data_IF_046386829846
#
_entry.id   IF_046386829846
#
_cell.length_a   1.000
_cell.length_b   1.000
_cell.length_c   1.000
_cell.angle_alpha   90.00
_cell.angle_beta   90.00
_cell.angle_gamma   90.00
#
_symmetry.space_group_name_H-M   'P 1'
#
loop_
_entity.id
_entity.type
_entity.pdbx_description
1 polymer ?
#
# COMPACT_ATOMS: atom_id res chain seq x y z
N UNK A 1 -9.10 28.56 26.57
CA UNK A 1 -8.22 28.78 25.26
C UNK A 1 -8.56 27.56 24.48
N UNK A 2 -9.43 27.52 23.57
CA UNK A 2 -9.40 26.57 23.15
C UNK A 2 -8.23 26.27 21.85
N UNK A 3 -7.62 24.83 21.93
CA UNK A 3 -6.54 24.68 21.37
C UNK A 3 -6.76 24.67 19.82
N UNK A 4 -6.25 24.83 19.08
CA UNK A 4 -6.18 25.27 17.29
C UNK A 4 -5.82 23.68 16.83
N UNK A 5 -6.80 23.17 17.07
CA UNK A 5 -6.04 21.28 16.84
C UNK A 5 -6.42 21.70 15.44
N UNK A 6 -5.69 21.49 14.32
CA UNK A 6 -5.51 21.86 12.71
C UNK A 6 -6.50 20.16 12.85
N UNK A 7 -7.35 20.26 11.92
CA UNK A 7 -7.75 18.94 11.24
C UNK A 7 -7.09 18.35 10.46
N UNK A 8 -6.14 17.23 10.68
CA UNK A 8 -5.32 16.71 9.88
C UNK A 8 -6.09 15.87 8.75
N UNK A 9 -6.54 15.84 7.56
CA UNK A 9 -6.97 15.24 6.69
C UNK A 9 -5.74 14.33 5.80
N UNK A 10 -5.42 12.93 5.99
CA UNK A 10 -4.83 12.01 4.87
C UNK A 10 -5.48 10.93 3.77
N UNK A 11 -4.95 11.17 3.10
CA UNK A 11 -5.51 9.91 1.63
C UNK A 11 -4.59 9.15 1.20
N UNK A 12 -4.36 8.06 1.23
CA UNK A 12 -3.15 7.20 0.93
C UNK A 12 -3.80 6.35 -0.41
N UNK A 13 -3.63 6.24 -1.39
CA UNK A 13 -3.79 5.47 -2.69
C UNK A 13 -3.76 4.00 -1.97
N UNK A 14 -4.70 3.28 -2.18
CA UNK A 14 -5.11 2.04 -1.81
C UNK A 14 -5.63 1.02 -3.17
N UNK A 15 -5.84 -0.25 -3.27
CA UNK A 15 -6.39 -1.01 -3.59
C UNK A 15 -8.00 -0.76 -3.76
N UNK A 16 -8.66 -0.33 -4.87
CA UNK A 16 -10.20 -0.38 -4.23
C UNK A 16 -10.83 -1.51 -5.35
N UNK A 17 -10.25 -2.07 -6.24
CA UNK A 17 -10.81 -3.40 -6.79
C UNK A 17 -9.41 -4.27 -7.26
N UNK A 18 -9.53 -5.27 -6.82
CA UNK A 18 -8.78 -6.65 -7.19
C UNK A 18 -9.26 -7.74 -7.61
N UNK A 19 -8.55 -9.06 -8.16
CA UNK A 19 -8.99 -9.51 -8.53
C UNK A 19 -7.97 -10.54 -8.19
N UNK A 20 -7.79 -12.14 -8.29
CA UNK A 20 -6.85 -13.22 -8.25
C UNK A 20 -6.27 -13.61 -9.85
N UNK A 21 -5.16 -13.70 -10.17
CA UNK A 21 -4.51 -14.31 -11.58
C UNK A 21 -3.69 -15.36 -11.03
N UNK A 22 -3.61 -15.75 -12.13
CA UNK A 22 -2.65 -17.03 -12.04
C UNK A 22 -1.80 -17.32 -13.34
N UNK A 23 -0.38 -17.08 -12.48
CA UNK A 23 0.87 -17.10 -13.95
C UNK A 23 1.41 -18.26 -13.67
N UNK A 24 1.97 -18.82 -15.19
CA UNK A 24 3.11 -19.98 -14.99
C UNK A 24 4.35 -19.42 -14.69
N UNK A 25 5.48 -19.89 -13.89
CA UNK A 25 6.32 -19.17 -13.83
C UNK A 25 7.38 -20.24 -14.46
N UNK A 26 8.18 -20.03 -15.29
CA UNK A 26 9.38 -20.94 -15.30
C UNK A 26 10.74 -20.70 -14.69
N UNK A 27 10.80 -22.03 -13.64
CA UNK A 27 11.93 -21.70 -12.99
C UNK A 27 12.88 -22.31 -13.72
N UNK A 28 14.23 -22.08 -12.87
CA UNK A 28 15.57 -22.42 -13.55
C UNK A 28 16.24 -23.88 -13.49
N UNK A 29 15.28 -24.68 -12.85
CA UNK A 29 15.34 -25.67 -12.82
C UNK A 29 14.36 -27.18 -13.61
N UNK A 30 14.61 -26.07 -14.67
CA UNK A 30 13.07 -26.81 -16.09
C UNK A 30 11.57 -26.95 -15.14
N UNK A 31 11.40 -26.99 -14.04
CA UNK A 31 10.15 -26.84 -13.22
C UNK A 31 9.24 -25.79 -14.16
N UNK A 32 8.18 -26.05 -14.06
CA UNK A 32 6.69 -24.87 -14.02
C UNK A 32 5.91 -24.87 -13.17
N UNK A 33 5.79 -24.00 -12.17
CA UNK A 33 5.04 -23.25 -10.97
C UNK A 33 3.88 -22.53 -11.27
N UNK A 34 2.83 -22.81 -10.91
CA UNK A 34 1.37 -22.14 -10.90
C UNK A 34 1.51 -21.03 -9.90
N UNK A 35 1.52 -19.61 -9.66
CA UNK A 35 1.18 -18.87 -8.73
C UNK A 35 0.27 -17.91 -8.94
N UNK A 36 -0.34 -17.48 -7.95
CA UNK A 36 -1.64 -17.34 -8.06
C UNK A 36 -1.15 -15.79 -7.12
N UNK A 37 -1.74 -14.16 -7.78
CA UNK A 37 -1.29 -13.52 -7.27
C UNK A 37 -2.28 -12.49 -7.54
N UNK A 38 -2.15 -11.37 -6.40
CA UNK A 38 -3.73 -10.14 -6.06
C UNK A 38 -3.21 -9.26 -7.65
N UNK A 39 -4.24 -9.19 -8.28
CA UNK A 39 -3.99 -8.24 -9.40
C UNK A 39 -4.84 -7.18 -9.22
N UNK A 40 -4.05 -5.79 -9.11
CA UNK A 40 -4.80 -4.49 -8.83
C UNK A 40 -5.61 -4.02 -9.73
N UNK A 41 -6.87 -4.24 -10.15
CA UNK A 41 -7.74 -3.47 -11.02
C UNK A 41 -8.00 -1.73 -11.27
N UNK A 42 -8.42 -1.42 -9.79
CA UNK A 42 -8.50 -0.31 -9.48
C UNK A 42 -7.93 0.23 -8.20
N UNK A 43 -7.21 1.82 -8.36
CA UNK A 43 -6.88 2.51 -7.25
C UNK A 43 -7.57 3.47 -6.69
N UNK A 44 -7.14 3.86 -5.41
CA UNK A 44 -8.18 5.20 -5.30
C UNK A 44 -7.64 5.20 -3.75
N UNK A 45 -8.34 7.04 -3.71
CA UNK A 45 -7.51 7.54 -2.23
C UNK A 45 -8.84 6.94 -1.29
N UNK A 46 -8.38 6.07 -0.75
CA UNK A 46 -8.62 5.43 0.95
C UNK A 46 -8.56 6.70 1.79
N UNK A 47 -9.30 7.51 2.65
CA UNK A 47 -8.92 8.20 4.07
C UNK A 47 -8.60 7.49 4.93
N UNK A 48 -7.41 8.03 5.31
CA UNK A 48 -6.52 7.23 6.64
C UNK A 48 -6.14 8.01 7.29
N UNK A 49 -6.60 8.01 8.62
CA UNK A 49 -6.35 8.47 10.01
C UNK A 49 -4.44 9.16 10.04
N UNK A 50 -4.20 10.36 9.68
CA UNK A 50 -2.79 11.03 9.95
C UNK A 50 -2.79 10.25 11.58
N UNK A 51 -1.68 9.03 12.09
CA UNK A 51 -1.46 9.11 13.06
C UNK A 51 -0.58 10.15 13.75
N UNK A 52 -1.08 11.42 14.15
CA UNK A 52 -0.27 12.54 14.88
C UNK A 52 1.35 12.00 15.30
N UNK A 53 2.20 11.79 14.39
CA UNK A 53 3.44 11.49 15.06
C UNK A 53 3.85 10.35 16.15
N UNK A 54 4.15 9.54 15.54
CA UNK A 54 5.62 7.89 15.86
C UNK A 54 6.24 8.31 14.98
N UNK A 55 7.00 9.36 14.71
CA UNK A 55 7.67 9.65 13.44
C UNK A 55 9.10 8.61 13.74
N UNK A 56 8.70 7.58 12.70
CA UNK A 56 9.58 6.80 11.50
C UNK A 56 10.30 7.86 10.78
N UNK A 57 10.73 9.26 11.20
CA UNK A 57 11.69 9.48 10.55
C UNK A 57 12.82 9.21 10.56
N UNK A 58 13.55 8.31 9.30
CA UNK A 58 14.30 8.03 9.06
C UNK A 58 15.04 8.51 8.37
N UNK A 59 15.85 9.92 9.84
CA UNK A 59 16.42 10.54 9.83
C UNK A 59 17.81 10.27 8.26
N UNK A 60 17.60 10.26 6.73
CA UNK A 60 18.57 9.71 5.98
C UNK A 60 19.47 11.26 6.07
N UNK A 61 20.57 10.76 7.60
CA UNK A 61 21.99 11.79 7.70
C UNK A 61 22.09 11.88 6.02
N UNK A 62 22.64 13.51 5.55
CA UNK A 62 23.24 13.55 4.72
C UNK A 62 24.34 14.19 6.01
#
# INVERSE_FOLDING_TARGET
MEANSMMHHCSCCREQRTSEKVVQLNCPNQTQRNVTYTFVEECGCEKTKCTDGDSKHRKRKL
#
